data_IF_088684425333
#
_entry.id   IF_088684425333
#
_cell.length_a   1.000
_cell.length_b   1.000
_cell.length_c   1.000
_cell.angle_alpha   90.00
_cell.angle_beta   90.00
_cell.angle_gamma   90.00
#
_symmetry.space_group_name_H-M   'P 1'
#
loop_
_entity.id
_entity.type
_entity.pdbx_description
1 polymer ?
#
# COMPACT_ATOMS: atom_id res chain seq x y z
N UNK A 1 -38.41 50.04 9.36
CA UNK A 1 -39.28 48.93 9.73
C UNK A 1 -39.04 48.36 8.26
N UNK A 2 -38.63 47.60 8.24
CA UNK A 2 -38.46 46.43 6.58
C UNK A 2 -39.87 45.94 6.37
N UNK A 3 -40.88 46.31 5.23
CA UNK A 3 -41.81 46.01 4.71
C UNK A 3 -41.96 44.39 4.93
N UNK A 4 -42.91 43.74 5.47
CA UNK A 4 -43.35 42.24 5.19
C UNK A 4 -44.10 42.32 3.62
N UNK A 5 -43.97 41.32 3.14
CA UNK A 5 -44.06 40.92 1.36
C UNK A 5 -42.91 41.52 0.51
N UNK A 6 -41.78 41.58 0.62
CA UNK A 6 -41.08 41.91 0.31
C UNK A 6 -40.32 40.87 -1.06
N UNK A 7 -39.85 39.91 -0.69
CA UNK A 7 -39.68 38.53 -1.72
C UNK A 7 -41.15 38.37 -2.94
N UNK A 8 -40.91 37.87 -4.21
CA UNK A 8 -41.65 37.59 -5.02
C UNK A 8 -42.36 36.26 -4.35
N UNK A 9 -43.34 36.02 -4.77
CA UNK A 9 -43.50 34.30 -4.37
C UNK A 9 -42.96 33.46 -5.36
N UNK A 10 -42.17 33.43 -6.09
CA UNK A 10 -41.27 32.61 -6.53
C UNK A 10 -40.25 32.40 -5.54
N UNK A 11 -39.39 33.62 -5.04
CA UNK A 11 -38.38 33.60 -4.31
C UNK A 11 -38.75 33.12 -3.03
N UNK A 12 -39.88 33.12 -2.50
CA UNK A 12 -40.28 32.89 -1.09
C UNK A 12 -40.26 31.43 -1.30
N UNK A 13 -40.70 30.88 -2.33
CA UNK A 13 -40.93 29.42 -2.60
C UNK A 13 -39.70 28.73 -2.30
N UNK A 14 -38.49 29.30 -3.11
CA UNK A 14 -37.13 28.94 -3.49
C UNK A 14 -36.63 29.14 -2.03
N UNK A 15 -36.10 29.87 -1.04
CA UNK A 15 -35.54 30.09 -0.35
C UNK A 15 -36.46 28.98 0.92
N UNK A 16 -37.47 28.60 0.72
CA UNK A 16 -38.35 27.76 1.75
C UNK A 16 -37.68 26.16 1.19
N UNK A 17 -37.40 26.19 -0.32
CA UNK A 17 -36.81 24.95 -0.41
C UNK A 17 -35.71 25.00 0.15
N UNK A 18 -34.70 26.28 -0.10
CA UNK A 18 -33.19 26.04 0.54
C UNK A 18 -33.04 25.89 1.94
N UNK A 19 -33.96 26.53 2.85
CA UNK A 19 -34.27 25.94 4.49
C UNK A 19 -34.61 24.57 4.80
N UNK A 20 -35.43 23.90 3.99
CA UNK A 20 -35.64 22.47 3.93
C UNK A 20 -35.50 21.37 3.59
N UNK A 21 -34.00 21.44 2.37
CA UNK A 21 -33.16 20.82 2.22
C UNK A 21 -32.46 20.14 3.30
N UNK A 22 -32.08 19.00 3.42
CA UNK A 22 -31.85 18.14 4.47
C UNK A 22 -29.65 18.12 4.25
N UNK A 23 -29.35 18.38 2.97
CA UNK A 23 -28.14 18.69 2.64
C UNK A 23 -27.37 19.84 2.10
N UNK A 24 -28.49 21.37 2.45
CA UNK A 24 -28.25 22.45 2.00
C UNK A 24 -26.77 22.99 2.64
N UNK A 25 -25.64 23.84 2.35
CA UNK A 25 -24.83 24.37 3.12
C UNK A 25 -25.21 25.55 3.92
N UNK A 26 -24.93 24.74 5.21
CA UNK A 26 -25.30 25.75 6.62
C UNK A 26 -25.48 27.24 6.45
N UNK A 27 -23.88 27.94 5.47
CA UNK A 27 -24.19 29.51 5.09
C UNK A 27 -25.15 29.86 4.39
N UNK A 28 -25.93 29.12 3.09
CA UNK A 28 -27.17 29.23 3.00
C UNK A 28 -28.69 28.92 3.10
N UNK A 29 -28.19 27.96 3.83
CA UNK A 29 -29.71 27.82 4.18
C UNK A 29 -30.25 29.11 5.57
N UNK A 30 -29.01 29.36 6.32
CA UNK A 30 -28.80 30.13 7.81
C UNK A 30 -29.25 31.51 6.86
N UNK A 31 -28.91 32.48 5.54
CA UNK A 31 -28.73 33.32 5.39
C UNK A 31 -30.12 32.88 4.21
N UNK A 32 -30.70 32.12 3.75
CA UNK A 32 -32.39 32.07 3.59
C UNK A 32 -33.18 32.10 4.59
N UNK A 33 -33.11 31.33 5.79
CA UNK A 33 -33.61 31.40 7.13
C UNK A 33 -34.13 33.03 7.71
N UNK A 34 -33.03 33.84 7.22
CA UNK A 34 -32.75 35.40 7.91
C UNK A 34 -34.07 35.88 7.12
N UNK A 35 -33.94 35.69 6.01
CA UNK A 35 -34.49 36.40 4.87
C UNK A 35 -36.14 35.93 5.27
N UNK A 36 -36.58 34.70 5.12
CA UNK A 36 -37.92 34.33 5.44
C UNK A 36 -38.60 35.11 6.55
N UNK A 37 -37.75 35.17 7.63
CA UNK A 37 -37.70 35.69 8.70
C UNK A 37 -38.38 36.90 8.99
N UNK A 38 -37.51 38.06 8.43
CA UNK A 38 -37.78 39.34 7.68
C UNK A 38 -39.39 39.24 6.81
N UNK A 39 -39.35 38.32 6.01
CA UNK A 39 -40.34 38.49 5.26
C UNK A 39 -42.22 38.36 6.00
N UNK A 40 -42.07 37.73 7.54
CA UNK A 40 -42.79 36.95 7.93
C UNK A 40 -42.54 38.24 9.33
N UNK A 41 -42.26 39.55 8.96
CA UNK A 41 -42.40 40.73 9.64
C UNK A 41 -41.30 40.77 10.95
N UNK A 42 -40.36 40.17 11.19
CA UNK A 42 -39.67 40.04 12.37
C UNK A 42 -38.38 41.06 12.27
N UNK A 43 -38.41 41.54 13.49
CA UNK A 43 -37.05 42.82 13.31
C UNK A 43 -35.81 41.94 13.17
N UNK A 44 -34.21 42.66 12.42
CA UNK A 44 -33.46 42.40 12.61
C UNK A 44 -32.95 41.68 13.83
N UNK A 45 -33.47 43.18 14.98
CA UNK A 45 -32.35 42.32 15.80
C UNK A 45 -32.95 41.23 16.77
N UNK A 46 -34.40 40.77 16.61
CA UNK A 46 -35.33 39.56 16.77
C UNK A 46 -34.20 38.18 15.91
N UNK A 47 -34.36 38.28 14.94
CA UNK A 47 -33.34 37.53 13.81
C UNK A 47 -32.06 37.47 14.11
N UNK A 48 -31.10 38.14 15.10
CA UNK A 48 -30.04 38.30 15.06
C UNK A 48 -29.71 37.00 16.19
N UNK A 49 -31.07 37.62 17.22
CA UNK A 49 -31.03 36.84 18.62
C UNK A 49 -30.93 35.14 18.70
N UNK A 50 -32.23 35.20 17.30
CA UNK A 50 -32.86 33.34 17.01
C UNK A 50 -31.61 32.93 16.11
N UNK A 51 -31.12 33.35 15.57
CA UNK A 51 -30.18 32.61 14.40
C UNK A 51 -28.54 32.99 15.01
N UNK A 52 -28.23 33.61 16.25
CA UNK A 52 -27.58 33.96 17.06
C UNK A 52 -26.09 34.80 15.98
N UNK A 53 -26.69 35.60 15.17
CA UNK A 53 -25.68 36.62 14.19
C UNK A 53 -25.49 38.21 15.03
N UNK A 54 -25.03 39.45 14.25
CA UNK A 54 -24.99 40.63 14.73
C UNK A 54 -26.44 41.34 13.88
N UNK A 55 -26.81 42.22 14.41
CA UNK A 55 -28.06 42.24 13.48
C UNK A 55 -27.95 43.34 12.35
N UNK A 56 -26.65 44.41 12.51
CA UNK A 56 -26.26 44.45 10.92
C UNK A 56 -25.88 43.55 10.19
N UNK A 57 -25.53 42.29 10.29
CA UNK A 57 -25.08 41.17 9.04
C UNK A 57 -26.76 40.73 8.41
N UNK A 58 -27.68 40.83 9.25
CA UNK A 58 -29.25 41.07 8.71
C UNK A 58 -29.62 41.92 7.94
N UNK A 59 -29.37 42.93 8.43
CA UNK A 59 -29.43 44.00 7.35
C UNK A 59 -28.65 44.00 6.36
N UNK A 60 -27.24 43.56 6.29
CA UNK A 60 -26.52 43.21 4.99
C UNK A 60 -27.52 42.67 4.24
N UNK A 61 -27.86 40.89 4.26
CA UNK A 61 -27.88 40.53 3.55
C UNK A 61 -29.55 40.93 3.03
N UNK A 62 -30.40 41.08 3.55
CA UNK A 62 -31.57 41.88 3.42
C UNK A 62 -31.77 43.41 2.30
N UNK A 63 -30.52 43.44 2.51
CA UNK A 63 -29.81 44.94 1.67
C UNK A 63 -29.40 44.49 0.18
N UNK A 64 -28.69 43.62 0.40
CA UNK A 64 -27.85 42.80 -0.92
C UNK A 64 -29.09 41.40 -1.88
N UNK A 65 -29.94 41.54 -0.65
CA UNK A 65 -31.63 40.79 -1.69
C UNK A 65 -32.13 41.50 -2.29
N UNK A 66 -32.25 43.29 -1.71
CA UNK A 66 -33.14 44.39 -2.25
C UNK A 66 -31.94 44.74 -4.11
N UNK A 67 -31.06 44.63 -3.55
CA UNK A 67 -30.23 44.91 -5.21
C UNK A 67 -29.87 43.85 -5.93
N UNK A 68 -29.61 42.73 -5.88
CA UNK A 68 -29.14 41.76 -6.46
C UNK A 68 -29.84 40.20 -6.25
N UNK A 69 -30.90 40.29 -5.17
CA UNK A 69 -31.53 39.14 -5.58
C UNK A 69 -30.88 37.85 -4.62
N UNK A 70 -31.58 36.41 -4.71
CA UNK A 70 -31.11 35.56 -3.86
C UNK A 70 -29.68 34.77 -4.34
N UNK A 71 -29.47 34.85 -5.88
CA UNK A 71 -28.31 34.36 -5.90
C UNK A 71 -27.02 35.07 -5.38
N UNK A 72 -27.09 36.76 -5.49
CA UNK A 72 -26.15 37.09 -4.85
C UNK A 72 -25.79 36.88 -2.99
N UNK A 73 -27.06 36.78 -2.87
CA UNK A 73 -26.88 36.45 -1.18
C UNK A 73 -26.46 34.91 -0.62
N UNK A 74 -27.15 34.30 -1.32
CA UNK A 74 -26.42 32.72 -1.71
C UNK A 74 -25.31 32.52 -2.05
N UNK A 75 -24.12 33.17 -2.65
CA UNK A 75 -23.34 33.58 -2.85
C UNK A 75 -22.36 33.56 -1.53
N UNK A 76 -20.90 32.50 -1.22
CA UNK A 76 -20.46 32.81 -0.62
C UNK A 76 -18.46 33.14 -1.38
N UNK A 77 -18.92 34.38 -0.97
CA UNK A 77 -17.27 35.11 -1.26
C UNK A 77 -16.04 34.46 -0.80
N UNK A 78 -16.32 33.49 0.04
CA UNK A 78 -14.98 33.37 0.84
C UNK A 78 -13.77 32.76 -0.04
N UNK A 79 -12.72 33.53 0.09
CA UNK A 79 -11.35 33.36 -0.36
C UNK A 79 -10.58 32.76 0.81
N UNK A 80 -10.63 31.83 0.71
CA UNK A 80 -9.42 30.78 1.63
C UNK A 80 -8.21 31.63 2.19
N UNK A 81 -8.03 31.38 2.96
CA UNK A 81 -7.03 32.07 4.14
C UNK A 81 -5.81 32.42 3.24
N UNK A 82 -4.70 33.04 3.35
CA UNK A 82 -3.28 33.47 2.97
C UNK A 82 -2.78 32.65 3.31
N UNK A 83 -1.63 31.91 3.02
CA UNK A 83 -0.43 31.25 3.94
C UNK A 83 0.27 32.52 4.72
N UNK A 84 0.37 32.36 5.96
CA UNK A 84 1.23 33.10 6.72
C UNK A 84 2.56 33.25 6.41
N UNK A 85 3.05 32.15 5.51
CA UNK A 85 4.65 32.00 5.42
C UNK A 85 5.22 32.58 3.73
N UNK A 86 6.01 33.46 3.58
CA UNK A 86 6.34 34.20 2.65
C UNK A 86 6.64 33.31 1.19
N UNK A 87 7.35 33.66 0.49
CA UNK A 87 7.75 32.98 -1.09
C UNK A 87 8.88 32.00 -0.42
N UNK A 88 9.58 33.23 -0.04
CA UNK A 88 10.88 33.16 0.42
C UNK A 88 10.70 32.06 1.26
N UNK A 89 10.38 32.26 2.47
CA UNK A 89 9.86 31.67 3.85
C UNK A 89 9.84 29.75 3.52
N UNK A 90 8.53 29.85 2.71
CA UNK A 90 8.25 28.35 1.81
C UNK A 90 9.22 27.39 1.67
N UNK A 91 10.13 28.37 0.54
CA UNK A 91 11.04 27.80 0.17
C UNK A 91 12.33 27.22 1.20
N UNK A 92 12.61 28.29 1.99
CA UNK A 92 13.66 27.62 3.03
C UNK A 92 12.94 26.94 4.08
N UNK A 93 11.69 26.52 4.02
CA UNK A 93 11.39 25.48 4.89
C UNK A 93 11.32 24.25 4.17
N UNK A 94 11.05 24.44 2.88
CA UNK A 94 11.32 23.04 1.50
C UNK A 94 12.55 22.93 1.70
N UNK A 95 13.19 23.43 1.59
CA UNK A 95 14.95 22.77 1.50
C UNK A 95 15.62 22.00 3.05
N UNK A 96 14.64 22.96 4.04
CA UNK A 96 15.42 22.54 5.44
C UNK A 96 14.82 20.84 5.66
N UNK A 97 13.19 20.70 5.11
CA UNK A 97 12.43 19.34 5.03
C UNK A 97 13.40 18.75 4.06
N UNK A 98 13.95 18.81 3.05
CA UNK A 98 14.42 18.33 1.99
C UNK A 98 15.93 17.71 2.12
N UNK A 99 16.47 18.13 3.19
CA UNK A 99 17.54 17.80 4.20
C UNK A 99 17.59 16.59 5.42
N UNK A 100 15.87 16.72 5.78
CA UNK A 100 15.05 15.82 7.05
C UNK A 100 14.44 14.87 6.90
N UNK A 101 14.36 14.43 7.78
CA UNK A 101 13.10 13.13 8.32
C UNK A 101 12.35 13.32 9.11
N UNK A 102 11.56 14.49 9.30
CA UNK A 102 10.74 14.86 10.13
C UNK A 102 9.87 14.13 10.52
N UNK A 103 9.57 12.95 11.67
CA UNK A 103 8.81 12.21 11.96
C UNK A 103 7.25 12.63 12.82
N UNK A 104 7.32 14.05 12.96
CA UNK A 104 6.36 15.10 13.60
C UNK A 104 6.26 16.53 13.43
N UNK A 105 5.05 17.14 13.18
CA UNK A 105 4.87 18.20 12.81
C UNK A 105 5.59 19.23 14.06
N UNK A 106 5.67 18.52 15.27
CA UNK A 106 6.14 18.96 16.49
C UNK A 106 7.45 20.36 15.99
N UNK A 107 8.44 18.96 15.53
CA UNK A 107 9.95 19.53 15.07
C UNK A 107 9.90 20.49 14.20
N UNK A 108 8.76 20.57 13.09
CA UNK A 108 8.39 21.54 12.02
C UNK A 108 8.07 22.59 12.47
N UNK A 109 7.18 22.66 13.57
CA UNK A 109 6.31 23.55 14.10
C UNK A 109 7.64 24.65 14.94
N UNK A 110 8.87 23.94 16.02
CA UNK A 110 9.64 24.59 16.25
C UNK A 110 10.98 25.16 15.56
N UNK A 111 10.65 24.65 14.27
CA UNK A 111 12.13 25.05 13.53
C UNK A 111 11.05 26.36 12.71
N UNK A 112 10.07 26.61 12.15
CA UNK A 112 9.30 27.79 11.94
C UNK A 112 9.26 28.63 12.94
N UNK A 113 8.70 28.54 14.04
CA UNK A 113 8.49 29.11 15.23
C UNK A 113 10.13 30.29 15.37
N UNK A 114 11.02 28.93 15.54
CA UNK A 114 12.92 29.57 15.94
C UNK A 114 13.31 30.36 14.60
N UNK A 115 12.93 30.05 13.31
CA UNK A 115 13.49 30.65 11.83
C UNK A 115 12.41 31.96 11.53
N UNK A 116 11.32 32.03 12.14
CA UNK A 116 10.69 32.75 11.14
C UNK A 116 9.62 33.50 12.42
N UNK A 117 9.85 33.37 13.33
CA UNK A 117 8.90 33.76 14.26
C UNK A 117 7.19 33.60 14.01
N UNK A 118 6.90 32.82 13.61
CA UNK A 118 5.75 32.42 12.91
C UNK A 118 5.28 30.83 13.80
N UNK A 119 3.94 30.93 14.18
CA UNK A 119 3.57 30.08 15.34
C UNK A 119 2.34 29.12 13.90
N UNK A 120 2.41 27.92 14.39
CA UNK A 120 1.42 27.22 13.41
C UNK A 120 0.64 26.28 14.22
N UNK A 121 -0.68 26.04 14.13
CA UNK A 121 -1.29 24.91 15.34
C UNK A 121 -1.06 23.83 13.96
N UNK A 122 -1.02 22.49 14.98
CA UNK A 122 -0.65 21.37 14.07
C UNK A 122 -1.55 20.92 12.88
N UNK A 123 -2.84 21.29 13.05
CA UNK A 123 -3.86 21.26 11.84
C UNK A 123 -3.22 22.10 10.51
N UNK A 124 -3.06 23.57 11.08
CA UNK A 124 -2.53 24.39 10.07
C UNK A 124 -0.98 24.41 9.37
N UNK A 125 0.15 23.66 10.24
CA UNK A 125 1.08 22.70 9.54
C UNK A 125 0.97 21.71 8.54
N UNK A 126 0.14 20.99 8.88
CA UNK A 126 -0.57 19.53 8.00
C UNK A 126 -1.31 19.91 6.71
N UNK A 127 -1.75 21.08 6.67
CA UNK A 127 -1.92 21.87 5.58
C UNK A 127 -1.26 22.55 4.86
N UNK A 128 -0.04 23.26 5.53
CA UNK A 128 0.95 24.02 4.92
C UNK A 128 1.71 23.08 4.27
N UNK A 129 2.39 21.67 4.59
CA UNK A 129 3.32 21.36 4.36
C UNK A 129 2.17 20.51 2.77
N UNK A 130 0.89 20.02 2.79
CA UNK A 130 0.66 19.27 2.14
C UNK A 130 0.61 20.74 0.68
N UNK A 131 0.03 21.60 0.94
CA UNK A 131 0.30 23.01 -0.29
C UNK A 131 1.31 23.44 -0.58
N UNK A 132 2.70 22.53 0.42
CA UNK A 132 4.29 22.16 -0.33
C UNK A 132 4.58 21.37 -1.35
N UNK A 133 3.56 20.19 -1.32
CA UNK A 133 3.27 18.96 -1.80
C UNK A 133 4.23 17.80 -0.82
N UNK A 134 4.48 17.95 0.41
CA UNK A 134 4.93 17.44 1.07
C UNK A 134 3.81 16.14 1.61
N UNK A 135 3.90 14.79 1.76
CA UNK A 135 2.79 13.80 1.99
C UNK A 135 4.04 12.89 3.47
N UNK A 136 3.09 12.24 4.48
CA UNK A 136 3.44 11.79 5.35
C UNK A 136 3.78 10.18 4.79
N UNK A 137 4.68 9.98 4.56
CA UNK A 137 4.92 8.42 4.18
C UNK A 137 6.38 7.43 5.01
N UNK A 138 5.80 6.28 5.03
CA UNK A 138 6.65 5.43 5.52
C UNK A 138 7.50 4.81 4.76
N UNK A 139 9.12 5.36 5.21
CA UNK A 139 10.15 4.62 4.36
C UNK A 139 10.28 3.58 4.22
N UNK A 140 10.18 2.80 2.84
CA UNK A 140 10.74 1.24 2.74
C UNK A 140 12.06 0.86 2.57
N UNK A 141 12.03 0.02 3.52
CA UNK A 141 13.32 -0.89 3.65
C UNK A 141 13.93 -1.41 1.94
N UNK A 142 15.69 -0.46 1.93
CA UNK A 142 16.18 -0.89 0.71
C UNK A 142 16.71 -1.93 1.04
N UNK A 143 16.43 -3.19 0.27
CA UNK A 143 17.20 -4.34 0.16
C UNK A 143 18.60 -3.87 -0.10
N UNK A 144 19.74 -4.22 0.38
CA UNK A 144 21.48 -4.21 -0.12
C UNK A 144 21.23 -4.02 -1.75
N UNK A 145 21.58 -3.34 -2.07
CA UNK A 145 21.08 -3.36 -3.68
C UNK A 145 21.82 -4.23 -4.55
N UNK A 146 21.16 -4.37 -5.42
CA UNK A 146 21.39 -5.61 -6.52
C UNK A 146 22.36 -4.78 -7.55
N UNK A 147 23.55 -5.55 -8.14
CA UNK A 147 23.98 -4.23 -9.34
C UNK A 147 23.10 -4.59 -10.61
N UNK A 148 22.81 -3.63 -10.98
CA UNK A 148 21.81 -3.40 -11.80
C UNK A 148 22.46 -4.38 -13.26
N UNK A 149 24.00 -3.78 -13.66
CA UNK A 149 23.99 -4.95 -14.73
C UNK A 149 24.21 -6.49 -14.53
N UNK A 150 24.67 -7.12 -13.21
CA UNK A 150 23.83 -8.25 -13.14
C UNK A 150 22.61 -8.62 -13.35
N UNK A 151 21.83 -8.18 -12.72
CA UNK A 151 20.35 -8.10 -12.76
C UNK A 151 19.89 -8.03 -14.21
N UNK A 152 20.60 -7.36 -15.37
CA UNK A 152 20.49 -7.20 -16.72
C UNK A 152 20.73 -8.37 -17.53
N UNK A 153 22.34 -8.84 -17.26
CA UNK A 153 22.76 -10.09 -17.79
C UNK A 153 22.12 -11.35 -17.41
N UNK A 154 21.61 -11.74 -16.10
CA UNK A 154 20.69 -12.57 -15.57
C UNK A 154 19.41 -12.99 -16.33
N UNK A 155 19.05 -11.52 -16.92
CA UNK A 155 17.58 -11.58 -17.52
C UNK A 155 17.70 -12.00 -18.67
N UNK A 156 18.81 -11.34 -19.14
CA UNK A 156 18.86 -11.51 -21.05
C UNK A 156 19.75 -12.79 -21.19
N UNK A 157 20.53 -13.62 -20.11
CA UNK A 157 21.02 -15.01 -19.91
C UNK A 157 19.35 -16.38 -19.74
N UNK A 158 18.69 -15.58 -19.30
CA UNK A 158 17.37 -16.44 -19.15
C UNK A 158 16.69 -16.30 -20.08
N UNK A 159 16.37 -15.46 -21.28
CA UNK A 159 15.38 -14.47 -21.70
C UNK A 159 15.88 -15.68 -23.01
N UNK A 160 17.05 -15.67 -23.39
CA UNK A 160 18.28 -16.87 -24.39
C UNK A 160 17.81 -17.87 -24.05
N UNK A 161 17.82 -18.62 -22.61
CA UNK A 161 17.63 -19.93 -22.58
C UNK A 161 16.16 -20.40 -22.73
N UNK A 162 15.54 -19.73 -22.62
CA UNK A 162 14.06 -19.65 -22.90
C UNK A 162 14.04 -19.92 -24.24
N UNK A 163 14.28 -18.91 -24.66
CA UNK A 163 13.96 -19.16 -26.47
C UNK A 163 14.56 -20.10 -27.23
N UNK A 164 15.71 -20.52 -26.28
CA UNK A 164 16.32 -21.88 -26.78
C UNK A 164 16.54 -23.48 -26.16
N UNK A 165 15.27 -23.32 -25.18
CA UNK A 165 15.19 -24.46 -24.55
C UNK A 165 14.17 -25.15 -25.19
N UNK A 166 14.86 -26.76 -25.31
CA UNK A 166 14.03 -27.44 -25.70
C UNK A 166 13.18 -28.63 -25.40
N UNK A 167 12.34 -29.09 -25.63
CA UNK A 167 10.96 -29.79 -25.00
C UNK A 167 11.83 -30.87 -24.09
N UNK A 168 13.11 -31.54 -24.50
CA UNK A 168 13.77 -32.55 -23.38
C UNK A 168 14.51 -31.80 -22.50
N UNK A 169 13.70 -30.28 -22.22
CA UNK A 169 14.39 -29.84 -20.78
C UNK A 169 13.35 -29.04 -19.91
N UNK A 170 13.83 -28.50 -19.07
CA UNK A 170 13.31 -27.80 -17.66
C UNK A 170 13.61 -27.09 -16.92
N UNK A 171 12.94 -26.16 -16.39
CA UNK A 171 13.39 -24.97 -15.55
C UNK A 171 12.59 -24.86 -14.19
N UNK A 172 13.38 -25.09 -13.25
CA UNK A 172 12.91 -24.81 -11.65
C UNK A 172 13.43 -23.80 -11.39
N UNK A 173 12.45 -23.03 -10.29
CA UNK A 173 13.28 -21.80 -9.49
C UNK A 173 13.28 -22.21 -8.01
N UNK A 174 14.19 -22.78 -7.57
CA UNK A 174 14.19 -23.09 -5.77
C UNK A 174 14.47 -22.28 -4.79
N UNK A 175 13.85 -22.19 -3.58
CA UNK A 175 14.18 -21.73 -2.65
C UNK A 175 13.88 -22.35 -1.43
N UNK A 176 14.24 -21.81 -0.26
CA UNK A 176 14.11 -22.15 0.78
C UNK A 176 13.28 -20.94 1.76
N UNK A 177 11.75 -21.22 2.36
CA UNK A 177 10.44 -20.42 3.04
C UNK A 177 10.52 -20.62 4.46
N UNK A 178 10.55 -20.00 5.07
CA UNK A 178 10.29 -20.18 6.69
C UNK A 178 9.06 -19.72 7.20
N UNK A 179 7.45 -20.40 7.04
CA UNK A 179 6.68 -19.81 7.49
C UNK A 179 6.90 -19.93 8.64
N UNK A 180 6.49 -18.43 9.90
CA UNK A 180 6.37 -17.97 11.23
C UNK A 180 4.75 -18.95 11.55
N UNK A 181 4.91 -19.53 13.14
CA UNK A 181 3.27 -19.24 13.74
C UNK A 181 2.75 -18.03 14.29
N UNK A 182 3.01 -17.08 13.29
CA UNK A 182 2.29 -15.86 13.23
C UNK A 182 1.18 -15.03 12.91
N UNK A 183 0.17 -14.39 13.42
CA UNK A 183 -0.87 -14.16 12.17
C UNK A 183 -0.40 -13.13 11.98
N UNK A 184 -0.95 -12.61 10.48
CA UNK A 184 -0.19 -11.51 10.04
C UNK A 184 -1.79 -10.75 8.97
N UNK A 185 -1.84 -9.60 10.12
CA UNK A 185 -2.79 -8.71 9.26
C UNK A 185 -2.55 -8.32 8.07
N UNK A 186 -3.50 -8.02 6.90
CA UNK A 186 -3.66 -7.59 5.72
C UNK A 186 -4.71 -7.34 5.50
N UNK A 187 -4.25 -6.32 4.66
CA UNK A 187 -5.81 -4.87 4.37
C UNK A 187 -6.87 -5.70 3.61
N UNK A 188 -7.81 -5.68 4.43
CA UNK A 188 -8.89 -6.41 3.63
C UNK A 188 -10.00 -4.86 3.49
N UNK A 189 -11.15 -4.73 2.52
CA UNK A 189 -12.71 -4.10 2.63
C UNK A 189 -13.26 -4.21 3.94
N UNK A 190 -14.23 -3.57 4.70
CA UNK A 190 -14.90 -3.86 5.58
C UNK A 190 -15.68 -2.69 5.51
N UNK A 191 -16.51 -3.20 5.92
CA UNK A 191 -18.04 -1.84 5.99
C UNK A 191 -17.70 -0.71 7.17
N UNK A 192 -17.89 0.68 6.51
CA UNK A 192 -17.79 1.63 7.63
C UNK A 192 -18.23 1.07 9.12
N UNK A 193 -17.52 1.87 10.08
CA UNK A 193 -18.22 1.86 11.52
C UNK A 193 -17.54 0.24 11.88
N UNK A 194 -16.93 -0.79 11.02
CA UNK A 194 -16.14 -2.01 11.55
C UNK A 194 -15.12 -1.95 11.93
N UNK A 195 -14.73 -2.55 13.02
CA UNK A 195 -13.20 -2.51 13.48
C UNK A 195 -13.00 -4.54 13.48
N UNK A 196 -12.66 -4.54 12.33
CA UNK A 196 -11.71 -6.20 12.26
C UNK A 196 -10.39 -6.32 13.02
N UNK A 197 -11.31 -7.33 14.06
CA UNK A 197 -9.62 -7.37 15.13
C UNK A 197 -9.10 -9.22 14.52
N UNK A 198 -7.36 -9.33 14.72
CA UNK A 198 -6.76 -10.34 14.25
C UNK A 198 -6.16 -11.15 16.52
N UNK A 199 -6.56 -12.18 16.08
CA UNK A 199 -5.83 -12.99 17.31
C UNK A 199 -4.28 -12.67 16.98
N UNK A 200 -3.89 -12.21 18.06
CA UNK A 200 -2.68 -12.54 17.91
C UNK A 200 -1.98 -14.38 18.63
N UNK A 201 -1.12 -14.75 17.72
CA UNK A 201 -0.28 -15.98 18.34
C UNK A 201 0.50 -15.84 19.23
N UNK A 202 0.77 -16.23 20.50
CA UNK A 202 1.96 -16.79 21.18
C UNK A 202 2.53 -17.83 20.49
N UNK A 203 3.91 -17.65 20.41
CA UNK A 203 5.19 -18.91 19.96
C UNK A 203 6.35 -18.36 18.68
N UNK A 204 7.49 -18.97 19.03
CA UNK A 204 8.54 -19.09 17.94
C UNK A 204 8.71 -19.84 16.90
N UNK A 205 7.27 -20.86 16.95
CA UNK A 205 7.55 -22.08 16.10
C UNK A 205 7.39 -21.70 14.47
N UNK A 206 8.22 -22.36 13.86
CA UNK A 206 7.65 -22.34 12.50
C UNK A 206 8.34 -23.33 11.58
N UNK A 207 7.55 -23.60 10.32
CA UNK A 207 7.56 -24.83 9.12
C UNK A 207 8.67 -24.04 8.67
N UNK A 208 9.87 -25.25 8.09
CA UNK A 208 10.76 -25.07 7.34
C UNK A 208 10.24 -25.65 6.03
N UNK A 209 9.84 -24.94 4.47
CA UNK A 209 9.84 -25.95 3.52
C UNK A 209 11.42 -25.37 2.08
N UNK A 210 11.62 -26.31 1.82
CA UNK A 210 12.41 -25.99 0.66
C UNK A 210 11.82 -26.61 -0.34
N UNK A 211 11.82 -25.54 -1.52
CA UNK A 211 10.83 -25.77 -2.43
C UNK A 211 11.06 -25.84 -3.90
N UNK A 212 10.94 -25.93 -4.97
CA UNK A 212 10.75 -25.66 -6.41
C UNK A 212 9.99 -24.86 -7.32
N UNK A 213 9.77 -24.39 -8.03
CA UNK A 213 8.48 -23.76 -9.26
C UNK A 213 9.35 -24.27 -10.46
N UNK A 214 8.22 -24.92 -11.23
CA UNK A 214 8.13 -24.79 -12.57
C UNK A 214 7.20 -23.68 -13.15
N UNK A 215 7.36 -22.86 -14.24
CA UNK A 215 6.37 -22.09 -14.16
C UNK A 215 5.69 -22.59 -15.55
N UNK A 216 5.85 -23.58 -16.41
CA UNK A 216 4.93 -23.96 -17.36
C UNK A 216 4.24 -24.88 -16.93
N UNK A 217 4.47 -25.58 -16.04
CA UNK A 217 3.41 -26.87 -15.81
C UNK A 217 3.04 -26.50 -14.55
N UNK A 218 3.53 -25.26 -13.46
CA UNK A 218 3.16 -24.80 -12.27
C UNK A 218 3.84 -26.37 -11.51
N UNK A 219 4.27 -27.29 -11.81
CA UNK A 219 5.22 -27.76 -10.81
C UNK A 219 5.93 -27.70 -9.51
N UNK A 220 5.32 -28.10 -8.06
CA UNK A 220 5.86 -27.61 -7.08
C UNK A 220 6.76 -28.58 -6.22
N UNK A 221 7.63 -29.34 -6.86
CA UNK A 221 8.18 -30.32 -5.70
C UNK A 221 8.95 -29.69 -4.61
N UNK A 222 8.53 -30.20 -3.31
CA UNK A 222 9.12 -29.35 -2.12
C UNK A 222 9.68 -30.44 -0.52
N UNK A 223 10.48 -29.98 -0.07
CA UNK A 223 10.29 -31.05 1.22
C UNK A 223 10.49 -29.90 2.42
N UNK A 224 9.98 -30.65 3.41
CA UNK A 224 9.72 -29.91 5.00
C UNK A 224 10.36 -30.56 6.49
N UNK A 225 11.58 -29.67 6.00
CA UNK A 225 13.07 -30.83 7.02
C UNK A 225 12.63 -29.96 8.45
N UNK A 226 13.61 -30.51 9.19
CA UNK A 226 13.50 -29.84 10.70
C UNK A 226 14.47 -28.61 10.21
N UNK A 227 15.39 -28.83 9.32
CA UNK A 227 16.61 -27.68 9.60
C UNK A 227 16.67 -27.30 7.69
N UNK A 228 16.77 -26.13 7.21
CA UNK A 228 16.95 -26.18 5.66
C UNK A 228 18.58 -26.01 5.89
N UNK A 229 19.47 -27.18 5.11
CA UNK A 229 20.43 -27.38 5.00
C UNK A 229 21.31 -28.12 3.46
N UNK A 230 22.24 -28.58 3.30
CA UNK A 230 22.74 -28.92 2.11
C UNK A 230 21.70 -30.52 2.04
N UNK A 231 21.83 -31.53 2.58
CA UNK A 231 20.72 -32.22 3.27
C UNK A 231 19.23 -32.18 2.17
N UNK A 232 18.78 -31.23 2.87
CA UNK A 232 17.64 -31.14 2.23
C UNK A 232 17.67 -30.20 0.79
N UNK A 233 18.83 -29.81 0.56
CA UNK A 233 18.64 -29.57 -0.87
C UNK A 233 18.76 -30.37 -1.67
N UNK A 234 20.20 -31.62 -1.37
CA UNK A 234 19.49 -32.77 -2.20
C UNK A 234 18.86 -33.37 -2.26
N UNK A 235 17.78 -33.19 -1.34
CA UNK A 235 16.82 -34.51 -1.15
C UNK A 235 15.29 -33.25 -2.55
N UNK A 236 15.33 -32.33 -2.21
CA UNK A 236 14.54 -31.24 -3.33
C UNK A 236 15.01 -31.62 -4.51
N UNK A 237 16.91 -31.72 -4.59
CA UNK A 237 17.00 -31.62 -6.14
C UNK A 237 16.82 -33.50 -6.97
N UNK A 238 16.71 -34.29 -5.81
CA UNK A 238 16.77 -35.64 -5.96
C UNK A 238 14.74 -35.70 -6.21
N UNK A 239 13.99 -35.21 -5.84
CA UNK A 239 12.69 -34.72 -6.44
C UNK A 239 12.35 -34.00 -7.32
N UNK A 240 12.98 -33.22 -7.92
CA UNK A 240 12.90 -32.58 -8.91
C UNK A 240 13.29 -33.37 -9.98
N UNK A 241 14.47 -34.31 -10.09
CA UNK A 241 14.94 -35.21 -10.96
C UNK A 241 13.87 -36.46 -11.41
N UNK A 242 13.25 -37.02 -10.34
CA UNK A 242 12.27 -38.16 -9.86
C UNK A 242 11.04 -37.34 -10.35
N UNK A 243 11.00 -36.44 -10.71
CA UNK A 243 9.32 -35.66 -11.56
C UNK A 243 9.54 -35.80 -12.61
N UNK A 244 10.69 -35.69 -13.26
CA UNK A 244 11.31 -35.33 -14.94
C UNK A 244 11.91 -36.40 -15.47
N UNK A 245 11.21 -37.64 -15.51
CA UNK A 245 11.94 -38.84 -16.18
C UNK A 245 12.28 -38.47 -17.19
N UNK A 246 11.48 -37.63 -18.35
CA UNK A 246 11.63 -37.58 -20.03
C UNK A 246 12.31 -36.47 -20.02
N UNK A 247 13.31 -35.58 -19.09
CA UNK A 247 13.95 -34.42 -19.33
C UNK A 247 15.69 -34.91 -19.38
N UNK A 248 16.17 -34.21 -20.65
CA UNK A 248 17.30 -34.65 -20.68
C UNK A 248 18.62 -33.59 -19.51
N UNK A 249 17.80 -32.48 -19.34
CA UNK A 249 19.11 -31.29 -18.50
C UNK A 249 17.54 -30.70 -17.73
N UNK A 250 17.83 -30.75 -16.36
CA UNK A 250 16.81 -29.75 -15.68
C UNK A 250 18.07 -28.57 -15.24
N UNK A 251 17.36 -27.67 -15.69
CA UNK A 251 18.08 -26.12 -14.78
C UNK A 251 17.66 -25.90 -13.80
N UNK A 252 18.06 -25.47 -12.84
CA UNK A 252 17.60 -25.40 -11.45
C UNK A 252 18.21 -23.65 -11.29
N UNK A 253 17.58 -22.79 -11.27
CA UNK A 253 17.86 -21.27 -10.41
C UNK A 253 17.53 -21.25 -9.16
N UNK A 254 18.62 -20.58 -8.64
CA UNK A 254 18.50 -20.64 -6.60
C UNK A 254 19.02 -19.43 -6.73
N UNK A 255 19.13 -19.06 -5.38
CA UNK A 255 19.88 -17.97 -4.61
C UNK A 255 21.26 -18.87 -4.31
N UNK A 256 22.17 -17.99 -3.52
CA UNK A 256 23.86 -17.65 -3.47
C UNK A 256 23.74 -18.92 -1.71
N UNK A 257 22.86 -19.45 -1.25
CA UNK A 257 22.87 -19.77 0.08
C UNK A 257 24.06 -20.97 0.23
N UNK A 258 24.45 -20.37 1.61
CA UNK A 258 26.09 -21.55 1.81
C UNK A 258 25.88 -22.79 1.32
N UNK A 259 24.93 -23.51 1.91
CA UNK A 259 24.58 -24.70 1.53
C UNK A 259 24.10 -25.31 0.17
N UNK A 260 24.02 -24.32 -0.76
CA UNK A 260 23.91 -24.75 -2.31
C UNK A 260 25.00 -25.57 -2.78
N UNK A 261 26.05 -24.71 -2.32
CA UNK A 261 27.49 -24.80 -2.42
C UNK A 261 28.67 -25.83 -1.77
N UNK A 262 27.82 -26.54 -0.97
CA UNK A 262 28.28 -27.24 0.62
C UNK A 262 28.61 -28.75 -0.16
N UNK A 263 28.86 -29.42 0.37
CA UNK A 263 29.51 -31.27 0.11
C UNK A 263 28.80 -32.07 -0.05
N UNK A 264 27.50 -31.73 0.32
CA UNK A 264 26.18 -32.57 0.03
C UNK A 264 25.75 -32.44 -1.27
N UNK A 265 25.51 -31.20 -2.42
CA UNK A 265 25.08 -30.38 -2.75
C UNK A 265 26.18 -31.08 -4.42
N UNK A 266 27.71 -30.62 -3.94
CA UNK A 266 28.67 -31.59 -4.69
C UNK A 266 28.69 -32.83 -5.35
N UNK A 267 28.68 -33.28 -4.13
CA UNK A 267 28.42 -34.96 -4.64
C UNK A 267 27.45 -35.76 -4.83
N UNK A 268 26.51 -34.61 -4.81
CA UNK A 268 24.54 -35.02 -5.48
C UNK A 268 25.08 -34.84 -7.34
N UNK A 269 25.98 -33.65 -7.54
CA UNK A 269 25.87 -33.29 -9.00
C UNK A 269 26.95 -33.87 -9.37
N UNK A 270 28.34 -34.60 -9.17
CA UNK A 270 29.18 -35.31 -9.73
C UNK A 270 28.67 -37.01 -10.14
N UNK A 271 27.41 -37.02 -9.88
CA UNK A 271 26.84 -38.68 -10.22
C UNK A 271 26.43 -38.53 -11.84
N UNK A 272 26.86 -39.57 -12.18
CA UNK A 272 27.10 -39.85 -13.67
C UNK A 272 26.13 -39.14 -14.58
N UNK A 273 24.63 -39.93 -13.79
CA UNK A 273 23.31 -39.31 -14.33
C UNK A 273 23.05 -38.19 -14.07
N UNK A 274 23.61 -37.51 -13.18
CA UNK A 274 22.88 -36.33 -13.20
C UNK A 274 22.91 -35.55 -14.23
N UNK A 275 21.49 -35.00 -13.77
CA UNK A 275 20.59 -34.01 -14.94
C UNK A 275 20.55 -32.76 -14.23
N UNK A 276 20.66 -32.44 -13.43
CA UNK A 276 20.35 -31.20 -12.76
C UNK A 276 21.77 -30.02 -13.02
N UNK A 277 21.12 -28.99 -13.92
CA UNK A 277 22.25 -27.94 -13.79
C UNK A 277 21.34 -27.20 -13.42
N UNK A 278 22.68 -26.16 -12.55
CA UNK A 278 22.66 -25.59 -11.15
C UNK A 278 22.84 -24.15 -11.74
N UNK A 279 22.31 -22.96 -11.96
CA UNK A 279 21.68 -21.70 -12.34
C UNK A 279 22.23 -20.73 -10.93
N UNK A 280 22.66 -20.25 -10.50
CA UNK A 280 22.79 -18.67 -9.49
C UNK A 280 22.04 -17.81 -10.01
N UNK A 281 21.16 -17.27 -8.86
CA UNK A 281 20.88 -15.86 -9.31
C UNK A 281 21.67 -14.79 -8.71
N UNK A 282 21.77 -13.13 -9.06
CA UNK A 282 22.75 -12.76 -8.84
C UNK A 282 22.33 -12.10 -7.65
N UNK A 283 23.54 -11.88 -6.79
CA UNK A 283 23.18 -12.00 -5.18
C UNK A 283 22.35 -10.48 -4.73
N UNK A 284 21.76 -10.78 -3.97
CA UNK A 284 20.24 -9.81 -3.70
C UNK A 284 19.30 -9.13 -4.69
N UNK A 285 18.88 -10.86 -5.17
CA UNK A 285 17.94 -10.07 -6.31
C UNK A 285 16.74 -11.27 -5.69
N UNK A 286 16.16 -11.09 -5.04
CA UNK A 286 15.02 -12.14 -4.46
C UNK A 286 14.20 -12.37 -5.88
N UNK A 287 13.44 -10.65 -6.48
CA UNK A 287 12.52 -10.02 -7.67
C UNK A 287 12.87 -11.26 -8.50
N UNK A 288 14.34 -11.64 -8.80
CA UNK A 288 14.28 -12.03 -10.12
C UNK A 288 14.04 -14.00 -9.59
N UNK A 289 13.64 -14.31 -8.71
CA UNK A 289 13.49 -15.73 -8.17
C UNK A 289 11.30 -15.76 -8.14
N UNK A 290 10.71 -16.46 -9.31
CA UNK A 290 9.47 -16.16 -9.14
C UNK A 290 8.81 -17.28 -7.93
N UNK A 291 9.72 -18.06 -7.54
CA UNK A 291 9.34 -19.07 -6.07
C UNK A 291 8.76 -17.97 -5.03
N UNK A 292 9.49 -16.92 -4.68
CA UNK A 292 9.10 -15.88 -3.97
C UNK A 292 7.76 -15.03 -3.85
N UNK A 293 6.95 -14.91 -5.33
CA UNK A 293 5.50 -14.80 -5.52
C UNK A 293 5.19 -16.08 -5.15
N UNK A 294 5.34 -17.35 -5.36
CA UNK A 294 4.58 -18.37 -4.59
C UNK A 294 4.58 -18.19 -3.42
N UNK A 295 5.57 -17.86 -2.26
CA UNK A 295 5.51 -17.85 -1.07
C UNK A 295 4.14 -17.02 -0.61
N UNK A 296 4.49 -15.50 -1.11
CA UNK A 296 3.65 -14.52 -1.29
C UNK A 296 1.95 -15.20 -1.60
N UNK A 297 1.52 -15.64 -2.70
CA UNK A 297 0.29 -16.60 -3.02
C UNK A 297 -0.06 -17.79 -1.46
N UNK A 298 1.16 -18.17 -1.51
CA UNK A 298 0.99 -19.15 0.45
C UNK A 298 0.43 -18.00 1.17
N UNK A 299 1.47 -17.25 1.64
CA UNK A 299 0.84 -16.19 2.53
C UNK A 299 -0.51 -15.75 2.84
N UNK A 300 -1.21 -15.22 1.32
CA UNK A 300 -2.25 -15.05 1.17
C UNK A 300 -3.30 -15.85 1.69
N UNK A 301 -3.20 -17.00 1.36
CA UNK A 301 -3.94 -18.40 1.44
C UNK A 301 -4.15 -18.60 3.00
N UNK A 302 -2.73 -18.82 3.68
CA UNK A 302 -2.73 -19.26 4.98
C UNK A 302 -2.55 -18.59 5.58
N UNK A 303 -1.78 -17.60 6.06
CA UNK A 303 -1.54 -16.55 7.02
C UNK A 303 -2.11 -15.07 7.12
N UNK A 304 -2.72 -14.46 5.85
CA UNK A 304 -2.92 -13.20 6.14
C UNK A 304 -4.64 -13.49 6.27
N UNK A 305 -5.10 -12.29 7.84
CA UNK A 305 -5.52 -12.21 7.94
C UNK A 305 -6.39 -13.85 8.61
N UNK A 306 -5.47 -14.28 9.19
CA UNK A 306 -5.97 -15.85 9.85
C UNK A 306 -5.41 -16.33 11.14
N UNK A 307 -5.71 -16.45 12.26
CA UNK A 307 -5.23 -17.20 13.32
C UNK A 307 -5.24 -18.33 13.30
N UNK A 308 -4.29 -19.33 13.21
CA UNK A 308 -4.50 -20.76 13.83
C UNK A 308 -4.50 -21.35 14.80
N UNK A 309 -5.58 -22.40 15.85
CA UNK A 309 -5.24 -22.43 16.98
C UNK A 309 -4.06 -23.19 18.03
N UNK A 310 -3.36 -23.60 17.04
CA UNK A 310 -2.27 -24.42 17.26
C UNK A 310 -0.83 -24.89 16.08
N UNK A 311 0.39 -24.81 16.41
CA UNK A 311 0.63 -24.82 15.66
C UNK A 311 0.75 -26.30 14.41
N UNK A 312 0.35 -26.83 15.15
CA UNK A 312 0.30 -28.71 14.28
C UNK A 312 -0.78 -28.24 13.32
N UNK A 313 -1.97 -27.20 13.64
CA UNK A 313 -2.88 -26.99 12.23
C UNK A 313 -2.36 -26.20 11.22
N UNK A 314 -1.35 -24.99 11.98
CA UNK A 314 -0.63 -23.96 11.56
C UNK A 314 0.31 -24.80 10.06
N UNK A 315 0.71 -25.80 10.98
CA UNK A 315 1.84 -26.33 9.57
C UNK A 315 1.07 -27.37 8.32
N UNK A 316 -0.12 -28.23 8.96
CA UNK A 316 -0.78 -28.74 8.35
C UNK A 316 -1.93 -28.15 7.28
N UNK A 317 -1.94 -26.46 7.79
CA UNK A 317 -2.76 -25.76 6.65
C UNK A 317 -1.57 -25.59 5.80
N UNK A 318 -0.13 -25.12 6.24
CA UNK A 318 0.66 -24.92 4.68
C UNK A 318 1.02 -26.52 4.28
N UNK A 319 1.66 -26.85 4.56
CA UNK A 319 1.67 -28.79 3.99
C UNK A 319 -0.05 -28.94 2.92
N UNK A 320 -0.95 -28.63 3.50
CA UNK A 320 -1.92 -28.72 2.56
C UNK A 320 -2.11 -27.45 1.45
N UNK A 321 -1.31 -26.49 1.44
CA UNK A 321 -1.58 -25.45 0.63
C UNK A 321 -0.45 -26.31 -1.17
N UNK A 322 0.41 -26.59 -0.35
CA UNK A 322 1.48 -27.37 -1.12
C UNK A 322 1.26 -28.96 -1.79
N UNK A 323 0.28 -29.53 -1.05
CA UNK A 323 0.13 -30.82 -1.26
C UNK A 323 -1.20 -30.91 -1.82
N UNK A 324 -2.02 -30.11 -1.78
CA UNK A 324 -3.65 -29.98 -2.83
C UNK A 324 -3.90 -28.56 -3.20
N UNK A 325 -4.08 -27.65 -2.55
CA UNK A 325 -4.42 -26.55 -2.84
C UNK A 325 -3.69 -26.12 -4.62
N UNK A 326 -2.39 -25.77 -4.26
CA UNK A 326 -1.39 -25.43 -5.79
C UNK A 326 -2.11 -26.86 -6.80
N UNK A 327 -1.33 -28.19 -6.78
CA UNK A 327 -2.52 -28.72 -8.12
C UNK A 327 -3.88 -28.62 -7.87
N UNK A 328 -4.77 -28.58 -7.36
CA UNK A 328 -5.91 -28.23 -8.15
C UNK A 328 -6.28 -26.98 -8.28
N UNK A 329 -5.53 -25.92 -7.93
CA UNK A 329 -5.99 -24.72 -7.92
C UNK A 329 -4.92 -23.88 -8.66
N UNK A 330 -3.27 -23.91 -9.16
CA UNK A 330 -2.61 -23.17 -10.05
C UNK A 330 -3.24 -22.73 -10.89
N UNK A 331 -4.20 -22.58 -11.70
CA UNK A 331 -4.82 -21.77 -12.79
C UNK A 331 -4.63 -20.14 -12.11
N UNK A 332 -5.23 -20.55 -10.87
CA UNK A 332 -5.79 -18.85 -10.25
C UNK A 332 -4.55 -18.40 -9.98
N UNK A 333 -3.53 -18.52 -10.12
CA UNK A 333 -2.03 -18.69 -9.31
C UNK A 333 -1.01 -17.46 -10.79
N UNK A 334 -1.44 -18.18 -11.70
CA UNK A 334 -0.24 -17.63 -12.96
C UNK A 334 -0.61 -16.00 -12.85
N UNK A 335 -1.12 -15.59 -12.78
CA UNK A 335 -1.26 -14.62 -12.89
C UNK A 335 -0.07 -13.69 -12.07
N UNK A 336 -0.53 -14.28 -11.08
CA UNK A 336 0.52 -13.48 -10.01
C UNK A 336 2.31 -13.81 -9.71
N UNK A 337 1.98 -15.50 -10.38
CA UNK A 337 3.35 -16.03 -9.79
C UNK A 337 4.16 -15.90 -11.33
N UNK A 338 4.54 -14.63 -11.76
CA UNK A 338 5.49 -15.09 -13.05
C UNK A 338 7.25 -14.68 -13.26
N UNK A 339 7.61 -14.89 -14.34
CA UNK A 339 8.62 -14.34 -14.89
C UNK A 339 8.96 -12.97 -15.27
N UNK A 340 8.02 -12.18 -15.17
CA UNK A 340 8.02 -10.52 -15.39
C UNK A 340 8.84 -10.23 -14.70
N UNK A 341 10.35 -10.34 -14.86
CA UNK A 341 11.30 -9.78 -14.10
C UNK A 341 11.67 -8.19 -14.31
N UNK A 342 12.22 -7.54 -13.49
CA UNK A 342 12.22 -5.90 -13.29
C UNK A 342 13.45 -5.72 -13.27
N UNK A 343 14.27 -4.91 -13.63
CA UNK A 343 15.31 -4.07 -12.81
C UNK A 343 15.15 -3.36 -11.73
N UNK A 344 15.69 -2.99 -10.96
CA UNK A 344 15.45 -2.56 -9.65
C UNK A 344 16.70 -1.58 -9.36
N UNK A 345 16.24 -0.59 -9.12
CA UNK A 345 17.97 0.38 -9.70
C UNK A 345 17.73 1.70 -8.13
N UNK A 346 18.47 2.05 -7.50
CA UNK A 346 18.52 3.25 -6.48
C UNK A 346 17.90 4.68 -7.44
N UNK A 347 18.21 4.81 -8.92
CA UNK A 347 17.36 5.86 -9.47
C UNK A 347 15.83 6.80 -9.20
N UNK A 348 16.40 7.67 -8.15
CA UNK A 348 15.03 8.29 -7.89
C UNK A 348 14.52 7.83 -6.71
N UNK A 349 15.73 7.42 -5.69
CA UNK A 349 15.37 7.25 -4.45
C UNK A 349 16.27 8.03 -3.40
N UNK A 350 15.48 8.60 -2.46
CA UNK A 350 16.39 9.74 -0.89
C UNK A 350 16.69 8.47 -0.07
N UNK A 351 18.15 8.04 -0.19
CA UNK A 351 18.23 7.30 1.22
C UNK A 351 18.27 8.04 2.30
N UNK A 352 17.72 7.76 3.33
CA UNK A 352 17.95 8.52 4.22
C UNK A 352 19.47 8.08 5.63
N UNK A 353 19.94 8.93 5.52
CA UNK A 353 21.27 8.55 6.10
C UNK A 353 21.27 8.86 7.93
#
# INVERSE_FOLDING_TARGET
MIRSNFPSREDRCELLSCVKRQREDHGVARRANALLLLDDGKSCVEIAQVLYLDDDTVRGWHKQYLSEGWDAVAYDGWKGGQSRLSVAQKAALCAWLEERFCRSTVEIRSYITAQFDLRYSHSGCVKLLARQGFEYRKPKALPRVADVAKQAEFIAMYENMLNSLADDEAVYFADAVHPEYQSKPAFGWVKKGTNPTLKTTSGRARVNIHGALNLETFDTPFVAPITVDGVSAVQLLAKIEARNHDKRIIHVVWDNAAYHKGPDVRAFLSRKNCRIHLIQLPPYCPHLNPIERLWAVMHQHVTHNRAHPTQKLFTEAILKFFRKIIPEQWHNFRNQVTDNFRIISEQNLRVLE
#
